data_IF_751464456204
#
_entry.id   IF_751464456204
#
_cell.length_a   1.000
_cell.length_b   1.000
_cell.length_c   1.000
_cell.angle_alpha   90.00
_cell.angle_beta   90.00
_cell.angle_gamma   90.00
#
_symmetry.space_group_name_H-M   'P 1'
#
loop_
_entity.id
_entity.type
_entity.pdbx_description
1 polymer ?
#
# COMPACT_ATOMS: atom_id res chain seq x y z
N UNK A 1 30.74 22.74 -11.55
CA UNK A 1 29.53 23.32 -11.49
C UNK A 1 28.80 23.17 -12.14
N UNK A 2 27.94 22.01 -12.64
CA UNK A 2 27.05 21.47 -13.63
C UNK A 2 25.84 20.76 -12.76
N UNK A 3 24.43 21.34 -12.83
CA UNK A 3 23.49 20.76 -13.12
C UNK A 3 22.55 21.64 -13.26
N UNK A 4 22.82 22.49 -13.91
CA UNK A 4 21.01 24.17 -13.81
C UNK A 4 20.40 23.64 -15.38
N UNK A 5 20.27 22.51 -15.96
CA UNK A 5 19.46 21.93 -16.85
C UNK A 5 18.05 21.90 -16.03
N UNK A 6 17.25 23.08 -16.26
CA UNK A 6 15.99 23.07 -16.93
C UNK A 6 14.91 22.22 -16.55
N UNK A 7 14.99 21.47 -15.16
CA UNK A 7 14.28 20.32 -14.48
C UNK A 7 12.94 20.85 -15.56
N UNK A 8 12.87 19.50 -16.01
CA UNK A 8 11.13 19.72 -16.39
C UNK A 8 9.92 19.45 -15.72
N UNK A 9 8.77 20.32 -15.59
CA UNK A 9 7.93 20.10 -14.49
C UNK A 9 7.08 18.76 -13.74
N UNK A 10 7.64 17.76 -14.56
CA UNK A 10 7.68 16.41 -14.60
C UNK A 10 8.89 15.84 -13.70
N UNK A 11 10.38 15.79 -14.23
CA UNK A 11 11.21 15.84 -13.39
C UNK A 11 11.16 15.71 -11.66
N UNK A 12 10.59 17.52 -11.81
CA UNK A 12 10.75 17.98 -10.15
C UNK A 12 9.30 17.06 -9.44
N UNK A 13 8.22 16.56 -9.65
CA UNK A 13 7.37 15.95 -9.43
C UNK A 13 7.89 14.37 -9.41
N UNK A 14 8.53 13.56 -10.15
CA UNK A 14 9.33 12.38 -9.64
C UNK A 14 10.43 12.84 -8.45
N UNK A 15 11.00 13.52 -8.63
CA UNK A 15 12.13 14.14 -7.11
C UNK A 15 10.89 14.33 -5.94
N UNK A 16 10.01 14.78 -5.83
CA UNK A 16 9.57 14.68 -4.71
C UNK A 16 8.61 13.74 -4.58
N UNK A 17 8.25 12.96 -5.35
CA UNK A 17 7.87 11.06 -5.01
C UNK A 17 8.85 10.47 -4.59
N UNK A 18 9.99 10.43 -4.94
CA UNK A 18 10.70 9.96 -4.83
C UNK A 18 11.57 9.92 -3.01
N UNK A 19 11.55 11.55 -2.89
CA UNK A 19 12.18 12.01 -1.76
C UNK A 19 10.69 11.67 -0.66
N UNK A 20 9.81 11.33 -0.73
CA UNK A 20 8.62 10.69 -0.03
C UNK A 20 8.83 9.68 0.24
N UNK A 21 9.29 8.35 -0.49
CA UNK A 21 9.39 7.10 -0.24
C UNK A 21 10.88 6.75 0.07
N UNK A 22 11.62 7.24 -0.41
CA UNK A 22 13.13 7.23 -0.03
C UNK A 22 13.47 6.45 1.34
N UNK A 23 12.93 7.09 2.50
CA UNK A 23 12.72 6.82 3.70
C UNK A 23 12.37 5.40 4.05
N UNK A 24 11.35 5.09 3.68
CA UNK A 24 10.44 3.92 3.75
C UNK A 24 10.97 2.75 3.20
N UNK A 25 11.30 2.87 1.63
CA UNK A 25 11.84 1.71 1.05
C UNK A 25 12.26 0.93 1.41
N UNK A 26 13.38 1.09 2.36
CA UNK A 26 13.99 -0.40 3.40
C UNK A 26 13.15 -0.76 3.75
N UNK A 27 12.09 -0.25 4.74
CA UNK A 27 11.31 -1.39 5.70
C UNK A 27 9.73 -1.69 4.59
N UNK A 28 9.55 -1.04 3.65
CA UNK A 28 8.55 -1.64 3.06
C UNK A 28 9.30 -2.61 1.96
N UNK A 29 10.37 -3.30 1.66
CA UNK A 29 11.26 -3.97 0.96
C UNK A 29 11.25 -5.48 1.98
N UNK A 30 11.54 -5.21 3.44
CA UNK A 30 11.32 -6.02 4.43
C UNK A 30 10.12 -6.49 4.28
N UNK A 31 8.88 -5.75 4.56
CA UNK A 31 7.73 -6.10 4.42
C UNK A 31 7.42 -6.98 3.33
N UNK A 32 7.46 -7.19 2.10
CA UNK A 32 7.26 -7.49 1.10
C UNK A 32 8.14 -8.81 1.28
N UNK A 33 9.01 -9.25 1.49
CA UNK A 33 10.19 -10.25 1.74
C UNK A 33 9.34 -11.56 2.80
N UNK A 34 8.63 -10.69 4.22
CA UNK A 34 7.87 -11.60 5.04
C UNK A 34 7.27 -12.28 4.18
N UNK A 35 5.87 -11.28 3.73
CA UNK A 35 4.76 -11.63 3.00
C UNK A 35 5.03 -12.72 1.77
N UNK A 36 6.07 -12.70 1.10
CA UNK A 36 6.55 -13.84 0.08
C UNK A 36 6.92 -14.90 0.71
N UNK A 37 7.86 -14.84 1.33
CA UNK A 37 8.29 -16.03 2.27
C UNK A 37 6.67 -16.78 3.06
N UNK A 38 6.23 -15.77 3.46
CA UNK A 38 4.90 -16.53 3.99
C UNK A 38 3.86 -17.18 3.08
N UNK A 39 3.59 -16.85 2.10
CA UNK A 39 3.12 -16.98 0.92
C UNK A 39 3.93 -18.11 0.40
N UNK A 40 5.11 -18.64 0.38
CA UNK A 40 5.95 -19.49 0.20
C UNK A 40 5.76 -20.74 1.23
N UNK A 41 5.72 -20.39 2.09
CA UNK A 41 5.23 -21.33 3.27
C UNK A 41 3.83 -21.89 3.13
N UNK A 42 3.40 -20.98 2.91
CA UNK A 42 2.11 -21.04 2.94
C UNK A 42 1.31 -22.23 1.66
N UNK A 43 2.08 -21.93 0.24
CA UNK A 43 2.04 -22.95 -0.85
C UNK A 43 2.36 -23.95 -0.30
N UNK A 44 3.41 -24.32 0.61
CA UNK A 44 4.81 -25.44 0.53
C UNK A 44 3.88 -26.48 1.61
N UNK A 45 2.61 -25.99 2.39
CA UNK A 45 1.99 -26.30 3.39
C UNK A 45 2.84 -26.92 4.83
N UNK A 46 4.19 -25.91 4.68
CA UNK A 46 4.53 -25.61 6.05
C UNK A 46 4.00 -24.65 7.11
N UNK A 47 3.33 -23.97 6.80
CA UNK A 47 2.33 -22.82 7.73
C UNK A 47 0.99 -22.78 7.20
N UNK A 48 0.46 -23.40 8.11
CA UNK A 48 -0.75 -23.36 8.07
C UNK A 48 -1.71 -21.95 8.53
N UNK A 49 -2.73 -21.12 7.97
CA UNK A 49 -3.68 -20.39 8.32
C UNK A 49 -4.19 -20.01 10.26
N UNK A 50 -4.55 -21.45 10.34
CA UNK A 50 -4.72 -21.73 11.47
C UNK A 50 -3.89 -21.05 12.80
N UNK A 51 -2.07 -21.46 12.05
CA UNK A 51 -1.15 -21.74 13.06
C UNK A 51 -1.25 -20.12 13.42
N UNK A 52 -0.93 -19.72 15.04
CA UNK A 52 -0.60 -18.62 15.34
C UNK A 52 0.63 -17.92 14.98
N UNK A 53 1.59 -19.08 14.37
CA UNK A 53 3.08 -18.23 13.83
C UNK A 53 2.11 -17.70 12.39
N UNK A 54 1.65 -18.55 11.49
CA UNK A 54 1.22 -17.51 10.37
C UNK A 54 0.13 -16.42 10.84
N UNK A 55 -0.29 -16.06 11.53
CA UNK A 55 -1.15 -14.57 12.08
C UNK A 55 -0.31 -13.63 12.30
N UNK A 56 0.75 -14.08 13.32
CA UNK A 56 1.55 -13.35 13.60
C UNK A 56 2.28 -12.80 12.45
N UNK A 57 3.25 -13.25 11.51
CA UNK A 57 4.11 -13.28 10.43
C UNK A 57 3.27 -12.49 9.65
N UNK A 58 1.77 -12.84 9.53
CA UNK A 58 1.33 -11.65 8.51
C UNK A 58 0.53 -11.03 9.13
N UNK A 59 0.55 -10.53 10.17
CA UNK A 59 0.34 -9.20 10.49
C UNK A 59 1.50 -8.47 10.53
N UNK A 60 2.65 -8.79 10.94
CA UNK A 60 4.01 -8.41 11.15
C UNK A 60 4.26 -7.88 9.29
N UNK A 61 3.86 -8.52 8.34
CA UNK A 61 3.82 -8.39 7.03
C UNK A 61 2.78 -7.33 6.41
N UNK A 62 1.54 -7.27 6.85
CA UNK A 62 0.63 -6.52 6.38
C UNK A 62 0.35 -5.16 7.45
N UNK A 63 1.24 -5.23 8.46
CA UNK A 63 1.04 -3.55 9.50
C UNK A 63 1.78 -2.76 8.80
N UNK A 64 2.85 -3.21 7.89
CA UNK A 64 3.41 -1.86 6.86
C UNK A 64 2.44 -1.04 5.90
N UNK A 65 1.87 -2.07 5.41
CA UNK A 65 0.79 -1.83 3.77
C UNK A 65 0.11 -0.65 4.64
N UNK A 66 -1.02 -1.30 5.41
CA UNK A 66 -2.09 -1.22 6.29
C UNK A 66 -1.88 0.32 6.84
N UNK A 67 -1.02 0.17 7.22
CA UNK A 67 -0.54 1.74 8.29
C UNK A 67 0.63 2.82 6.96
N UNK A 68 0.92 2.44 5.89
CA UNK A 68 1.64 3.09 4.71
C UNK A 68 1.40 4.45 5.19
N UNK A 69 -0.40 4.90 4.54
CA UNK A 69 -0.69 5.93 4.63
C UNK A 69 -0.03 7.09 5.64
N UNK A 70 0.23 6.38 6.90
CA UNK A 70 0.59 7.17 8.22
C UNK A 70 2.45 7.32 8.14
N UNK A 71 3.08 6.48 7.17
CA UNK A 71 4.39 6.60 6.94
C UNK A 71 4.76 7.74 6.09
N UNK A 72 3.50 7.49 4.98
CA UNK A 72 3.81 8.68 4.04
C UNK A 72 3.52 9.71 4.37
N UNK A 73 2.43 10.43 5.44
CA UNK A 73 2.01 11.48 5.57
C UNK A 73 3.27 12.16 6.21
N UNK A 74 3.75 10.82 7.15
CA UNK A 74 5.12 11.83 7.55
C UNK A 74 6.04 12.01 7.13
N UNK A 75 6.62 11.15 6.20
CA UNK A 75 8.06 11.34 5.27
C UNK A 75 7.04 12.73 4.04
N UNK A 76 6.04 12.85 3.97
CA UNK A 76 5.83 13.98 2.95
C UNK A 76 5.61 15.10 3.79
N UNK A 77 4.83 15.27 5.30
CA UNK A 77 5.37 16.32 5.99
C UNK A 77 6.31 17.27 5.85
N UNK A 78 7.42 15.56 6.12
CA UNK A 78 8.95 16.30 6.41
C UNK A 78 9.52 16.76 4.85
N UNK A 79 9.18 16.31 4.00
CA UNK A 79 9.56 16.65 2.42
C UNK A 79 9.64 18.16 2.30
N UNK A 80 7.85 18.50 2.49
CA UNK A 80 7.75 20.04 2.27
C UNK A 80 7.46 20.78 3.40
N UNK A 81 8.46 20.40 4.07
CA UNK A 81 8.15 21.10 5.38
C UNK A 81 7.47 21.88 6.74
N UNK A 82 6.62 21.30 6.62
CA UNK A 82 5.48 20.92 7.58
C UNK A 82 5.68 20.29 8.99
N UNK A 83 4.65 20.87 9.75
CA UNK A 83 5.56 19.77 11.05
C UNK A 83 4.92 18.54 10.67
N UNK A 84 5.49 17.81 11.23
CA UNK A 84 5.25 16.12 10.84
C UNK A 84 3.94 15.72 11.59
N UNK A 85 3.80 15.81 12.83
CA UNK A 85 2.19 16.00 13.30
C UNK A 85 0.90 15.85 12.31
N UNK A 86 1.04 17.19 11.70
CA UNK A 86 0.34 17.15 10.78
C UNK A 86 0.07 16.20 9.46
N UNK A 87 0.88 15.72 9.09
CA UNK A 87 1.01 14.85 8.23
C UNK A 87 0.86 13.37 8.62
N UNK A 88 1.14 13.13 9.66
CA UNK A 88 0.90 12.32 10.58
C UNK A 88 -0.80 11.64 10.61
N UNK A 89 -1.40 13.06 11.57
CA UNK A 89 -2.82 12.71 11.32
C UNK A 89 -3.46 12.62 10.34
N UNK A 90 -3.29 13.55 9.10
CA UNK A 90 -3.77 12.97 7.84
C UNK A 90 -3.63 11.27 7.24
N UNK A 91 -2.15 11.16 7.88
CA UNK A 91 -2.18 9.65 7.69
C UNK A 91 -2.96 8.60 8.68
N UNK A 92 -3.29 8.94 9.74
CA UNK A 92 -3.80 8.14 10.39
C UNK A 92 -5.73 8.20 9.85
N UNK A 93 -6.36 9.32 9.44
CA UNK A 93 -7.22 9.89 9.19
C UNK A 93 -7.62 9.22 7.65
N UNK A 94 -7.02 9.01 6.74
CA UNK A 94 -6.59 7.54 5.62
C UNK A 94 -6.68 6.33 6.17
N UNK A 95 -5.94 5.98 7.23
CA UNK A 95 -6.40 4.21 7.65
C UNK A 95 -7.63 4.57 8.39
N UNK A 96 -8.04 5.67 8.58
CA UNK A 96 -10.04 5.07 8.99
C UNK A 96 -10.96 4.26 8.53
N UNK A 97 -11.38 3.00 9.42
CA UNK A 97 -11.95 1.59 8.58
C UNK A 97 -12.81 2.26 7.58
N UNK A 98 -13.81 3.56 7.26
CA UNK A 98 -14.94 3.83 6.68
C UNK A 98 -14.11 3.74 4.87
N UNK A 99 -13.01 4.69 5.38
CA UNK A 99 -12.05 5.31 4.10
C UNK A 99 -11.44 3.76 3.59
N UNK A 100 -10.70 2.82 4.21
CA UNK A 100 -10.06 1.73 3.58
C UNK A 100 -10.87 0.68 3.32
N UNK A 101 -11.80 0.14 3.61
CA UNK A 101 -13.30 -0.34 3.51
C UNK A 101 -13.90 0.21 2.23
N UNK A 102 -14.38 1.86 1.79
CA UNK A 102 -14.83 2.30 1.04
C UNK A 102 -14.46 1.94 -0.10
N UNK A 103 -12.42 2.36 -0.07
CA UNK A 103 -12.21 1.74 -1.30
C UNK A 103 -11.39 0.36 -1.24
N UNK A 104 -11.76 -0.55 -0.74
CA UNK A 104 -11.71 -2.03 -0.84
C UNK A 104 -12.71 -2.58 -1.61
N UNK A 105 -13.98 -2.18 -1.08
CA UNK A 105 -15.60 -2.25 -1.28
C UNK A 105 -15.71 -1.57 -3.35
N UNK A 106 -15.57 -0.62 -3.41
CA UNK A 106 -15.41 -0.20 -4.58
C UNK A 106 -14.48 -1.09 -5.51
N UNK A 107 -13.62 -1.70 -5.65
CA UNK A 107 -12.64 -2.59 -5.87
C UNK A 107 -13.15 -4.02 -6.27
N UNK A 108 -14.56 -4.48 -5.50
CA UNK A 108 -15.37 -5.67 -5.56
C UNK A 108 -16.54 -5.80 -5.94
N UNK A 109 -17.26 -4.35 -5.53
CA UNK A 109 -18.82 -4.50 -6.25
C UNK A 109 -18.56 -4.33 -8.15
N UNK A 110 -19.33 -5.32 -8.83
CA UNK A 110 -19.26 -5.85 -10.22
C UNK A 110 -20.34 -4.50 -10.70
N UNK A 111 -20.10 -3.89 -11.63
CA UNK A 111 -20.87 -2.77 -12.33
C UNK A 111 -22.00 -3.70 -13.12
N UNK A 112 -21.63 -4.91 -13.39
CA UNK A 112 -22.67 -5.59 -13.67
C UNK A 112 -21.96 -6.98 -14.44
N UNK A 113 -22.82 -8.12 -14.23
CA UNK A 113 -22.08 -9.66 -14.47
C UNK A 113 -22.46 -9.88 -16.26
N UNK A 114 -21.22 -9.97 -16.55
CA UNK A 114 -21.53 -10.46 -18.52
C UNK A 114 -21.70 -11.86 -18.30
N UNK A 115 -23.03 -12.54 -18.88
CA UNK A 115 -23.64 -13.76 -19.49
C UNK A 115 -24.10 -14.32 -18.24
N UNK A 116 -25.04 -13.53 -17.11
CA UNK A 116 -25.47 -14.10 -15.93
C UNK A 116 -26.40 -15.27 -16.04
N UNK A 117 -26.44 -16.26 -15.20
CA UNK A 117 -27.02 -17.84 -15.24
C UNK A 117 -26.34 -18.62 -16.11
N UNK A 118 -24.97 -18.05 -16.75
CA UNK A 118 -23.81 -19.16 -17.70
C UNK A 118 -22.67 -19.57 -17.01
N UNK A 119 -22.56 -20.98 -17.18
CA UNK A 119 -20.94 -21.10 -16.90
C UNK A 119 -19.68 -19.98 -16.81
N UNK A 120 -20.28 -19.35 -17.70
CA UNK A 120 -19.03 -18.15 -18.44
C UNK A 120 -19.29 -16.48 -18.02
N UNK A 121 -20.10 -16.55 -16.25
CA UNK A 121 -20.31 -15.58 -16.10
C UNK A 121 -19.24 -14.72 -15.60
N UNK A 122 -18.83 -13.60 -16.32
CA UNK A 122 -17.78 -12.47 -15.67
C UNK A 122 -18.23 -11.39 -15.60
N UNK A 123 -17.61 -11.01 -14.14
CA UNK A 123 -17.88 -9.92 -13.22
C UNK A 123 -17.04 -8.89 -14.26
N UNK A 124 -17.52 -7.69 -14.63
CA UNK A 124 -17.24 -6.79 -14.96
C UNK A 124 -16.69 -5.88 -14.09
N UNK A 125 -15.25 -5.50 -13.47
CA UNK A 125 -14.95 -4.79 -12.65
C UNK A 125 -14.15 -3.10 -13.58
N UNK A 126 -14.55 -2.17 -12.85
CA UNK A 126 -13.73 -0.92 -13.47
C UNK A 126 -12.58 -0.70 -11.75
N UNK A 127 -11.69 -0.47 -12.37
CA UNK A 127 -10.82 -0.03 -11.78
C UNK A 127 -11.04 1.54 -10.84
#
# INVERSE_FOLDING_TARGET
SEDNKNKKPFDKFIDVISGIFQPILGVLTAAGMIKGFLALFSALGWVTPDSGTYMILNVIGDAMFMYLPVMLGYTAAKKFGLKPFVGLIIGIALCYPAIQQGTLSATLEPLYTLFDGTMFASPVYIE
#
